data_IF_000638523574
#
_entry.id   IF_000638523574
#
_cell.length_a   1.000
_cell.length_b   1.000
_cell.length_c   1.000
_cell.angle_alpha   90.00
_cell.angle_beta   90.00
_cell.angle_gamma   90.00
#
_symmetry.space_group_name_H-M   'P 1'
#
loop_
_entity.id
_entity.type
_entity.pdbx_description
1 polymer ?
#
# COMPACT_ATOMS: atom_id res chain seq x y z
N UNK A 1 -8.45 -3.04 16.92
CA UNK A 1 -8.47 -4.41 16.13
C UNK A 1 -6.74 -5.03 16.64
N UNK A 2 -6.53 -4.84 17.92
CA UNK A 2 -5.24 -5.75 18.27
C UNK A 2 -6.06 -6.48 19.66
N UNK A 3 -6.89 -6.38 20.49
CA UNK A 3 -7.57 -6.77 21.42
C UNK A 3 -7.96 -8.39 21.33
N UNK A 4 -8.00 -8.77 19.86
CA UNK A 4 -8.19 -10.38 19.83
C UNK A 4 -7.05 -11.24 19.09
N UNK A 5 -6.02 -10.71 18.97
CA UNK A 5 -4.87 -11.50 18.60
C UNK A 5 -4.07 -12.04 19.93
N UNK A 6 -3.91 -11.03 21.01
CA UNK A 6 -3.13 -11.29 22.46
C UNK A 6 -3.85 -12.19 23.61
N UNK A 7 -5.65 -12.16 22.84
CA UNK A 7 -6.69 -13.27 23.55
C UNK A 7 -6.41 -14.30 23.15
N UNK A 8 -6.21 -14.52 21.85
CA UNK A 8 -5.61 -16.11 21.05
C UNK A 8 -4.45 -16.64 21.54
N UNK A 9 -3.40 -15.53 21.37
CA UNK A 9 -2.25 -16.05 21.63
C UNK A 9 -1.87 -16.69 23.53
N UNK A 10 -2.61 -15.98 23.97
CA UNK A 10 -2.36 -16.21 25.65
C UNK A 10 -3.96 -17.89 25.94
N UNK A 11 -4.55 -18.00 24.92
CA UNK A 11 -5.04 -18.86 24.79
C UNK A 11 -4.27 -20.34 24.76
N UNK A 12 -3.69 -20.14 23.42
CA UNK A 12 -2.87 -21.35 22.66
C UNK A 12 -1.76 -21.25 23.92
N UNK A 13 -0.90 -20.56 23.85
CA UNK A 13 -0.13 -20.43 25.22
C UNK A 13 -0.44 -21.17 26.48
N UNK A 14 -1.75 -20.79 26.81
CA UNK A 14 -2.15 -21.92 28.21
C UNK A 14 -2.46 -22.78 27.92
N UNK A 15 -3.07 -23.60 26.35
CA UNK A 15 -2.88 -25.02 26.24
C UNK A 15 -1.53 -25.54 25.83
N UNK A 16 -0.55 -24.53 24.87
CA UNK A 16 0.72 -25.56 25.12
C UNK A 16 1.20 -25.96 26.43
N UNK A 17 1.05 -25.31 27.61
CA UNK A 17 1.59 -25.65 29.14
C UNK A 17 1.06 -26.40 29.60
N UNK A 18 -0.33 -26.97 29.35
CA UNK A 18 -1.16 -27.67 29.81
C UNK A 18 -0.72 -29.34 28.91
N UNK A 19 -0.16 -29.19 27.83
CA UNK A 19 0.15 -30.01 27.18
C UNK A 19 1.93 -31.10 27.97
N UNK A 20 1.37 -31.84 28.94
CA UNK A 20 2.09 -32.85 29.93
C UNK A 20 3.44 -32.92 28.30
N UNK A 21 4.58 -32.63 27.96
CA UNK A 21 5.87 -33.28 27.23
C UNK A 21 6.55 -34.36 27.62
N UNK A 22 5.31 -34.98 28.22
CA UNK A 22 6.22 -36.57 28.92
C UNK A 22 5.84 -37.92 28.45
N UNK A 23 4.29 -37.26 27.44
CA UNK A 23 4.57 -38.60 26.57
C UNK A 23 5.78 -39.05 25.84
N UNK A 24 5.73 -40.51 25.37
CA UNK A 24 7.04 -40.91 24.83
C UNK A 24 6.29 -40.48 23.06
N UNK A 25 5.12 -41.01 22.61
CA UNK A 25 4.94 -40.57 21.61
C UNK A 25 5.07 -39.39 20.72
N UNK A 26 5.38 -38.32 21.50
CA UNK A 26 5.60 -36.74 20.91
C UNK A 26 6.85 -37.02 20.91
N UNK A 27 7.62 -37.56 21.41
CA UNK A 27 9.40 -37.75 21.24
C UNK A 27 9.46 -38.16 20.34
N UNK A 28 9.03 -39.43 19.96
CA UNK A 28 9.10 -40.48 18.47
C UNK A 28 8.80 -39.41 17.64
N UNK A 29 7.67 -38.43 17.73
CA UNK A 29 7.01 -37.96 16.29
C UNK A 29 8.09 -37.09 16.07
N UNK A 30 8.49 -35.78 16.99
CA UNK A 30 9.59 -34.77 17.13
C UNK A 30 10.73 -35.38 16.08
N UNK A 31 11.72 -36.67 16.04
CA UNK A 31 12.87 -37.36 15.65
C UNK A 31 13.06 -37.09 14.56
N UNK A 32 11.99 -36.84 13.22
CA UNK A 32 12.13 -36.83 12.04
C UNK A 32 12.81 -35.06 11.51
N UNK A 33 12.96 -34.13 12.26
CA UNK A 33 12.95 -33.16 11.98
C UNK A 33 13.70 -32.37 12.91
N UNK A 34 15.54 -32.42 12.64
CA UNK A 34 15.85 -31.02 13.62
C UNK A 34 15.80 -29.65 13.71
N UNK A 35 14.93 -29.05 12.36
CA UNK A 35 14.66 -27.62 12.64
C UNK A 35 13.72 -27.51 13.93
N UNK A 36 12.69 -28.47 13.50
CA UNK A 36 11.61 -28.12 14.43
C UNK A 36 11.66 -28.50 16.21
N UNK A 37 13.07 -29.23 16.79
CA UNK A 37 13.48 -29.82 17.35
C UNK A 37 14.35 -28.21 18.25
N UNK A 38 14.89 -27.68 17.30
CA UNK A 38 15.71 -26.03 17.77
C UNK A 38 14.79 -25.06 18.66
N UNK A 39 13.89 -25.07 17.12
CA UNK A 39 12.60 -23.89 17.45
C UNK A 39 12.08 -24.26 18.59
N UNK A 40 11.29 -25.81 18.78
CA UNK A 40 10.41 -25.69 19.88
C UNK A 40 11.27 -25.49 21.31
N UNK A 41 12.67 -26.14 21.41
CA UNK A 41 13.57 -26.28 22.44
C UNK A 41 13.97 -24.75 23.23
N UNK A 42 13.95 -23.17 22.03
CA UNK A 42 14.13 -22.15 21.68
C UNK A 42 13.15 -21.38 22.82
N UNK A 43 11.94 -22.27 22.05
CA UNK A 43 10.56 -21.59 22.98
C UNK A 43 10.04 -21.93 24.07
N UNK A 44 10.79 -22.98 24.47
CA UNK A 44 10.77 -23.45 25.88
C UNK A 44 11.89 -22.77 27.15
N UNK A 45 12.94 -22.78 26.33
CA UNK A 45 13.88 -21.39 27.39
C UNK A 45 13.39 -20.00 27.00
N UNK A 46 12.80 -19.50 26.37
CA UNK A 46 12.55 -17.91 26.16
C UNK A 46 11.82 -17.61 25.32
N UNK A 47 10.42 -17.52 26.29
CA UNK A 47 9.17 -17.32 25.32
C UNK A 47 9.12 -15.61 25.10
N UNK A 48 9.89 -15.09 25.29
CA UNK A 48 9.44 -13.26 25.24
C UNK A 48 9.98 -13.23 23.80
N UNK A 49 11.20 -13.92 23.60
CA UNK A 49 11.91 -13.73 22.05
C UNK A 49 11.06 -14.12 20.99
N UNK A 50 10.76 -15.27 21.08
CA UNK A 50 10.02 -16.52 19.89
C UNK A 50 8.82 -15.78 19.88
N UNK A 51 7.82 -14.77 20.34
CA UNK A 51 6.84 -13.86 20.23
C UNK A 51 7.10 -13.19 18.64
N UNK A 52 8.20 -13.08 18.47
CA UNK A 52 8.91 -11.84 17.78
C UNK A 52 9.14 -13.26 15.99
N UNK A 53 9.80 -13.92 16.25
CA UNK A 53 10.10 -15.18 15.54
C UNK A 53 8.75 -15.88 14.59
N UNK A 54 7.58 -15.72 15.60
CA UNK A 54 6.63 -16.81 15.24
C UNK A 54 5.47 -15.46 14.15
N UNK A 55 5.99 -13.83 14.43
CA UNK A 55 5.39 -13.16 13.79
C UNK A 55 5.59 -12.72 11.91
N UNK A 56 7.15 -13.74 11.90
CA UNK A 56 7.95 -13.57 10.69
C UNK A 56 7.40 -15.19 10.20
N UNK A 57 7.20 -16.01 10.55
CA UNK A 57 6.52 -17.79 10.36
C UNK A 57 5.79 -17.53 8.73
N UNK A 58 5.80 -17.89 7.81
CA UNK A 58 5.25 -18.20 6.54
C UNK A 58 3.88 -18.83 6.87
N UNK A 59 2.67 -18.23 6.63
CA UNK A 59 1.27 -19.25 7.23
C UNK A 59 1.22 -20.46 6.79
N UNK A 60 2.00 -20.88 5.71
CA UNK A 60 2.25 -22.58 5.85
C UNK A 60 2.66 -23.30 7.25
N UNK A 61 3.81 -23.04 7.52
CA UNK A 61 4.31 -23.11 9.00
C UNK A 61 2.92 -23.35 9.77
N UNK A 62 2.48 -22.34 10.28
CA UNK A 62 0.96 -22.48 11.64
C UNK A 62 0.20 -23.60 11.21
N UNK A 63 -0.31 -23.46 9.43
CA UNK A 63 -1.27 -24.64 9.58
C UNK A 63 -0.39 -26.14 9.73
N UNK A 64 1.15 -26.52 9.47
CA UNK A 64 1.29 -27.88 9.78
C UNK A 64 1.52 -27.62 11.29
N UNK A 65 1.62 -26.96 11.68
CA UNK A 65 1.70 -26.73 13.45
C UNK A 65 -0.02 -27.04 13.80
N UNK A 66 -0.97 -26.81 13.47
CA UNK A 66 -2.15 -26.95 13.53
C UNK A 66 -2.91 -28.35 13.46
N UNK A 67 -1.70 -28.64 12.08
CA UNK A 67 -2.10 -30.38 11.04
C UNK A 67 -2.00 -31.12 12.12
N UNK A 68 -0.23 -31.16 12.76
CA UNK A 68 0.25 -31.85 13.31
C UNK A 68 0.04 -32.27 14.94
N UNK A 69 -0.56 -31.26 15.14
CA UNK A 69 -1.11 -31.36 16.72
C UNK A 69 -2.84 -31.57 17.00
N UNK A 70 -3.47 -31.86 15.88
CA UNK A 70 -4.77 -31.88 15.91
C UNK A 70 -5.97 -31.63 17.06
N UNK A 71 -5.52 -30.28 17.08
CA UNK A 71 -5.79 -29.21 18.46
C UNK A 71 -7.19 -28.85 18.28
N UNK A 72 -7.82 -28.83 16.69
CA UNK A 72 -9.17 -27.83 16.64
C UNK A 72 -9.68 -28.67 15.27
N UNK A 73 -11.29 -29.26 15.94
CA UNK A 73 -12.22 -30.29 14.86
C UNK A 73 -12.31 -29.12 13.73
N UNK A 74 -11.97 -29.12 12.07
CA UNK A 74 -12.33 -28.77 11.50
C UNK A 74 -13.99 -28.43 11.24
N UNK A 75 -14.19 -26.81 11.90
CA UNK A 75 -15.43 -25.90 11.75
C UNK A 75 -15.89 -25.38 10.64
N UNK A 76 -16.85 -25.21 10.18
CA UNK A 76 -17.08 -24.09 9.14
C UNK A 76 -16.34 -22.12 9.44
N UNK A 77 -16.63 -22.30 11.06
CA UNK A 77 -16.25 -20.97 11.39
C UNK A 77 -14.55 -20.62 11.33
N UNK A 78 -13.73 -22.09 11.18
CA UNK A 78 -12.54 -22.01 11.37
C UNK A 78 -12.12 -21.34 9.51
N UNK A 79 -12.75 -21.86 8.61
CA UNK A 79 -12.85 -21.21 7.10
C UNK A 79 -13.44 -20.01 6.87
N UNK A 80 -14.25 -19.58 7.76
CA UNK A 80 -14.70 -18.21 7.87
C UNK A 80 -13.78 -16.87 8.39
N UNK A 81 -13.10 -17.66 8.99
CA UNK A 81 -11.67 -17.09 9.71
C UNK A 81 -10.61 -16.85 8.70
N UNK A 82 -10.18 -17.74 8.09
CA UNK A 82 -9.05 -17.56 6.97
C UNK A 82 -9.60 -17.21 5.88
N UNK A 83 -11.06 -16.39 5.73
CA UNK A 83 -11.67 -16.18 4.42
C UNK A 83 -11.04 -14.80 4.83
N UNK A 84 -11.79 -14.54 6.34
CA UNK A 84 -11.43 -12.57 6.80
C UNK A 84 -10.09 -12.65 6.78
N UNK A 85 -9.13 -13.49 6.79
CA UNK A 85 -7.31 -13.23 7.11
C UNK A 85 -7.19 -12.73 5.58
N UNK A 86 -7.73 -13.71 4.31
CA UNK A 86 -7.50 -13.24 2.95
C UNK A 86 -7.97 -11.93 2.67
N UNK A 87 -8.86 -11.25 3.24
CA UNK A 87 -9.47 -10.00 2.60
C UNK A 87 -8.98 -8.50 2.97
N UNK A 88 -7.64 -8.64 3.64
CA UNK A 88 -6.91 -7.44 4.18
C UNK A 88 -5.95 -6.76 3.99
N UNK A 89 -5.35 -7.21 2.72
CA UNK A 89 -4.13 -6.38 2.60
C UNK A 89 -4.13 -5.84 0.92
N UNK A 90 -5.06 -5.10 0.45
CA UNK A 90 -5.37 -4.95 -1.05
C UNK A 90 -4.25 -3.51 -1.13
N UNK A 91 -3.17 -3.87 -2.28
CA UNK A 91 -2.73 -2.45 -2.51
C UNK A 91 -3.38 -1.32 -2.87
N UNK A 92 -2.71 -0.17 -2.29
CA UNK A 92 -4.01 1.23 -3.05
C UNK A 92 -3.55 1.52 -4.29
N UNK A 93 -4.31 1.24 -4.90
CA UNK A 93 -4.86 1.36 -6.37
C UNK A 93 -4.88 2.72 -6.89
N UNK A 94 -4.11 2.88 -7.99
CA UNK A 94 -4.21 4.17 -8.34
C UNK A 94 -4.07 4.77 -9.69
N UNK A 95 -4.86 5.61 -9.96
CA UNK A 95 -4.63 6.65 -11.48
C UNK A 95 -3.84 7.74 -11.46
N UNK A 96 -3.86 8.23 -12.79
CA UNK A 96 -2.74 9.45 -13.10
C UNK A 96 -2.93 10.20 -14.11
N UNK A 97 -3.97 11.22 -13.57
CA UNK A 97 -4.31 12.45 -14.96
C UNK A 97 -3.18 13.24 -15.02
N UNK A 98 -3.02 12.90 -16.81
CA UNK A 98 -1.66 14.12 -16.73
C UNK A 98 -0.44 13.08 -17.35
N UNK A 99 0.45 12.52 -18.01
CA UNK A 99 1.52 11.97 -17.97
C UNK A 99 2.73 12.93 -17.97
N UNK A 100 2.43 13.88 -17.55
CA UNK A 100 3.75 14.83 -18.13
C UNK A 100 5.14 14.49 -17.29
N UNK A 101 5.56 15.94 -16.83
CA UNK A 101 6.57 15.72 -15.74
C UNK A 101 6.68 14.52 -14.36
N UNK A 102 5.50 15.52 -13.72
CA UNK A 102 4.85 15.16 -12.25
C UNK A 102 4.30 13.49 -12.53
N UNK A 103 3.47 13.30 -13.29
CA UNK A 103 2.84 11.73 -13.46
C UNK A 103 3.83 10.73 -13.78
N UNK A 104 4.63 11.39 -14.88
CA UNK A 104 5.69 10.11 -15.02
C UNK A 104 6.77 9.78 -13.33
N UNK A 105 7.16 10.93 -12.88
CA UNK A 105 7.74 10.77 -11.64
C UNK A 105 7.24 10.11 -10.42
N UNK A 106 5.30 10.14 -10.16
CA UNK A 106 4.71 9.35 -9.34
C UNK A 106 4.42 8.08 -9.69
N UNK A 107 4.34 7.40 -11.08
CA UNK A 107 4.21 6.65 -11.68
C UNK A 107 5.12 5.88 -11.51
N UNK A 108 6.66 6.41 -11.28
CA UNK A 108 8.27 5.95 -11.18
C UNK A 108 8.07 5.61 -9.86
N UNK A 109 7.85 6.36 -8.34
CA UNK A 109 7.84 5.92 -7.11
C UNK A 109 7.09 4.53 -7.28
N UNK A 110 5.84 4.78 -7.68
CA UNK A 110 4.44 3.96 -7.39
C UNK A 110 5.13 2.40 -7.77
N UNK A 111 5.75 2.52 -8.72
CA UNK A 111 6.19 0.76 -9.66
C UNK A 111 7.36 0.52 -9.00
N UNK A 112 7.67 1.06 -8.00
CA UNK A 112 9.40 0.55 -6.70
C UNK A 112 8.23 0.50 -5.50
N UNK A 113 6.85 0.93 -5.04
CA UNK A 113 6.26 0.92 -4.08
C UNK A 113 5.59 -0.76 -3.87
N UNK A 114 5.37 -1.68 -2.34
CA UNK A 114 4.78 -2.64 -2.53
C UNK A 114 3.69 -2.25 -2.09
N UNK A 115 2.81 -1.04 -1.28
CA UNK A 115 1.43 -1.20 -0.83
C UNK A 115 0.79 -0.14 -1.74
N UNK A 116 1.48 0.37 -3.17
CA UNK A 116 0.50 1.25 -4.31
C UNK A 116 0.90 0.33 -5.48
N UNK A 117 -0.53 0.13 -6.40
CA UNK A 117 -0.31 -0.42 -7.41
C UNK A 117 -0.93 0.82 -8.43
N UNK A 118 0.33 1.18 -9.52
CA UNK A 118 -0.66 1.91 -10.43
C UNK A 118 -1.73 1.08 -11.69
N UNK A 119 -2.91 1.45 -11.91
CA UNK A 119 -3.95 0.98 -12.53
C UNK A 119 -4.36 1.73 -13.93
N UNK A 120 -4.52 2.35 -13.73
CA UNK A 120 -4.50 3.65 -14.90
C UNK A 120 -3.65 4.93 -15.12
N UNK A 121 -3.34 5.15 -16.78
CA UNK A 121 -2.78 6.63 -16.91
C UNK A 121 -4.12 7.54 -18.03
N UNK A 122 -4.03 8.46 -17.89
CA UNK A 122 -4.56 9.13 -18.79
C UNK A 122 -3.88 10.58 -19.36
N UNK A 123 -4.32 10.76 -20.52
CA UNK A 123 -3.30 11.80 -21.13
C UNK A 123 -3.66 12.05 -22.89
N UNK A 124 -4.62 12.85 -22.82
CA UNK A 124 -5.38 13.30 -24.33
C UNK A 124 -4.41 13.42 -25.46
N UNK A 125 -2.95 13.59 -24.93
CA UNK A 125 -1.95 14.42 -26.11
C UNK A 125 -0.91 13.49 -26.36
N UNK A 126 -1.02 12.53 -25.73
CA UNK A 126 0.54 11.45 -25.67
C UNK A 126 -0.50 9.98 -26.13
N UNK A 127 0.60 9.32 -27.08
CA UNK A 127 -0.05 8.29 -27.66
C UNK A 127 0.80 7.25 -26.74
N UNK A 128 0.77 5.83 -26.45
CA UNK A 128 0.87 4.91 -25.85
C UNK A 128 2.30 4.58 -26.10
N UNK A 129 2.87 4.82 -27.12
CA UNK A 129 4.35 4.56 -27.84
C UNK A 129 4.89 5.41 -26.97
N UNK A 130 4.27 7.28 -26.99
CA UNK A 130 5.15 7.81 -26.75
C UNK A 130 5.35 8.37 -25.76
N UNK A 131 4.01 7.80 -24.71
CA UNK A 131 4.13 7.31 -23.02
C UNK A 131 5.45 6.60 -22.71
N UNK A 132 5.62 5.19 -23.64
CA UNK A 132 6.60 4.28 -23.51
C UNK A 132 8.02 5.15 -23.75
N UNK A 133 8.27 5.92 -24.31
CA UNK A 133 9.73 6.28 -24.50
C UNK A 133 10.09 7.40 -23.72
N UNK A 134 9.14 8.70 -23.69
CA UNK A 134 8.83 9.49 -22.52
C UNK A 134 9.31 9.13 -20.98
N UNK A 135 8.58 7.99 -20.26
CA UNK A 135 8.79 7.15 -19.25
C UNK A 135 10.41 6.25 -18.92
N UNK A 136 10.58 5.52 -20.20
CA UNK A 136 11.89 4.95 -20.27
C UNK A 136 13.26 5.93 -20.40
N UNK A 137 12.97 6.92 -21.29
CA UNK A 137 13.75 8.24 -21.18
C UNK A 137 13.73 9.60 -20.61
N UNK A 138 14.49 9.49 -19.31
CA UNK A 138 14.32 10.65 -18.75
C UNK A 138 15.75 11.95 -19.07
N UNK A 139 15.20 12.78 -19.37
CA UNK A 139 16.66 13.65 -19.18
C UNK A 139 17.48 14.33 -17.63
N UNK A 140 16.28 14.21 -16.50
CA UNK A 140 17.49 14.65 -15.52
C UNK A 140 17.12 13.53 -14.59
N UNK A 141 16.03 12.56 -14.05
CA UNK A 141 16.64 11.19 -13.59
C UNK A 141 16.94 10.10 -13.91
N UNK A 142 17.26 10.25 -15.53
CA UNK A 142 17.54 9.21 -16.03
C UNK A 142 16.87 8.27 -16.47
N UNK A 143 17.42 7.03 -17.37
CA UNK A 143 16.73 5.91 -17.78
C UNK A 143 16.00 4.98 -16.97
N UNK A 144 14.64 4.44 -17.30
CA UNK A 144 13.91 3.65 -16.11
C UNK A 144 14.71 2.17 -16.52
N UNK A 145 15.52 2.10 -15.41
CA UNK A 145 16.39 0.22 -15.17
C UNK A 145 15.60 -0.66 -14.57
N UNK A 146 14.48 -0.83 -13.82
CA UNK A 146 13.98 -2.02 -13.08
C UNK A 146 13.32 -3.07 -13.82
N UNK A 147 12.05 -2.47 -14.47
CA UNK A 147 11.26 -3.36 -15.34
C UNK A 147 11.51 -3.19 -16.98
N UNK A 148 10.55 -3.91 -17.16
CA UNK A 148 10.96 -3.95 -19.06
C UNK A 148 9.70 -3.29 -19.31
N UNK A 149 9.44 -2.36 -20.15
CA UNK A 149 8.64 -1.72 -20.83
C UNK A 149 7.89 -2.15 -21.79
N UNK A 150 6.64 -2.65 -21.61
CA UNK A 150 5.82 -3.29 -23.20
C UNK A 150 5.04 -2.14 -23.93
N UNK A 151 4.55 -2.03 -24.80
CA UNK A 151 3.05 -1.64 -25.45
C UNK A 151 2.64 -2.64 -25.52
N UNK A 152 1.20 -3.30 -25.18
CA UNK A 152 0.57 -4.40 -25.53
C UNK A 152 -0.46 -4.02 -26.76
N UNK A 153 -1.02 -2.89 -26.62
CA UNK A 153 -1.87 -2.17 -27.67
C UNK A 153 -2.45 -0.85 -27.32
N UNK A 154 -2.91 -0.35 -28.05
CA UNK A 154 -3.02 1.58 -28.05
C UNK A 154 -3.57 1.94 -26.63
N UNK A 155 -4.19 0.79 -25.66
CA UNK A 155 -4.39 0.95 -24.44
C UNK A 155 -4.00 0.45 -23.64
N UNK A 156 -2.83 0.12 -23.23
CA UNK A 156 -2.24 -0.70 -22.48
C UNK A 156 -0.97 -0.84 -22.16
N UNK A 157 -0.48 -0.23 -21.41
CA UNK A 157 1.11 -0.57 -21.11
C UNK A 157 1.29 -1.10 -19.95
N UNK A 158 2.26 -2.21 -20.01
CA UNK A 158 2.80 -3.18 -19.29
C UNK A 158 3.98 -3.05 -18.37
N UNK A 159 4.11 -2.43 -17.32
CA UNK A 159 5.13 -2.19 -16.39
C UNK A 159 5.95 -3.91 -16.33
N UNK A 160 6.82 -4.57 -16.69
CA UNK A 160 6.80 -5.74 -16.26
C UNK A 160 5.66 -6.78 -16.43
N UNK A 161 4.95 -7.46 -15.86
CA UNK A 161 4.37 -8.53 -15.84
C UNK A 161 2.66 -7.71 -15.89
N UNK A 162 2.73 -6.39 -15.05
CA UNK A 162 1.84 -5.71 -14.31
C UNK A 162 0.92 -5.03 -16.14
N UNK A 163 -0.43 -4.66 -15.83
CA UNK A 163 -0.94 -4.34 -17.39
C UNK A 163 -1.85 -2.76 -16.04
N UNK A 164 -1.50 -1.70 -17.04
CA UNK A 164 -2.40 -0.50 -16.96
C UNK A 164 -2.58 0.02 -18.02
N UNK A 165 -3.78 0.19 -17.85
CA UNK A 165 -4.85 1.05 -18.43
C UNK A 165 -4.33 2.05 -18.77
N UNK A 166 -4.42 2.75 -20.16
CA UNK A 166 -4.54 3.87 -21.05
C UNK A 166 -5.49 4.41 -21.76
N UNK A 167 -5.52 5.80 -21.19
CA UNK A 167 -6.76 6.45 -21.51
C UNK A 167 -6.20 7.76 -22.43
N UNK A 168 -7.22 8.15 -23.15
CA UNK A 168 -6.82 9.72 -24.11
C UNK A 168 -8.31 10.20 -23.98
N UNK A 169 -8.80 10.73 -22.89
CA UNK A 169 -9.75 11.46 -22.86
C UNK A 169 -9.66 12.77 -22.06
N UNK A 170 -10.24 13.98 -22.80
CA UNK A 170 -10.05 15.27 -22.27
C UNK A 170 -10.66 15.75 -21.28
N UNK A 171 -11.97 15.26 -20.67
CA UNK A 171 -12.95 15.41 -20.25
C UNK A 171 -12.95 14.30 -19.00
N UNK A 172 -12.14 15.31 -17.74
CA UNK A 172 -12.08 14.22 -16.28
C UNK A 172 -13.24 13.00 -15.80
N UNK A 173 -14.80 13.58 -16.24
CA UNK A 173 -16.00 12.64 -16.04
C UNK A 173 -16.04 11.82 -16.80
N UNK A 174 -15.39 11.16 -18.10
CA UNK A 174 -15.98 10.57 -18.96
C UNK A 174 -14.36 9.18 -18.73
N UNK A 175 -13.59 9.46 -17.75
CA UNK A 175 -12.70 8.65 -18.03
C UNK A 175 -12.77 7.26 -16.66
N UNK A 176 -12.66 6.07 -17.30
CA UNK A 176 -13.68 5.26 -16.61
C UNK A 176 -12.63 4.42 -15.38
N UNK A 177 -12.70 5.23 -14.55
CA UNK A 177 -11.89 4.62 -13.40
C UNK A 177 -12.23 3.78 -12.78
N UNK A 178 -13.34 3.51 -11.99
CA UNK A 178 -14.32 2.55 -11.79
C UNK A 178 -13.82 1.18 -12.43
N UNK A 179 -14.18 1.18 -13.92
CA UNK A 179 -13.63 -0.03 -14.62
C UNK A 179 -12.03 -0.11 -14.31
N UNK A 180 -11.06 0.15 -13.89
CA UNK A 180 -9.81 0.12 -14.03
C UNK A 180 -9.57 -0.53 -12.41
N UNK A 181 -10.53 -0.01 -11.55
CA UNK A 181 -10.46 -0.09 -9.77
C UNK A 181 -9.32 1.08 -9.79
N UNK A 182 -9.39 1.94 -10.60
CA UNK A 182 -8.57 3.16 -9.55
C UNK A 182 -9.46 4.10 -8.57
N UNK A 183 -8.37 3.58 -7.27
CA UNK A 183 -9.57 4.49 -6.07
C UNK A 183 -8.89 6.22 -6.14
N UNK A 184 -7.30 6.22 -6.45
CA UNK A 184 -6.66 7.44 -5.93
C UNK A 184 -6.90 7.74 -7.31
N UNK A 185 -6.87 9.12 -7.39
CA UNK A 185 -6.52 10.16 -8.96
C UNK A 185 -5.52 10.67 -8.56
N UNK A 186 -4.33 10.61 -8.64
CA UNK A 186 -3.32 11.91 -9.48
C UNK A 186 -3.33 13.05 -10.11
N UNK A 187 -4.37 13.85 -9.85
CA UNK A 187 -4.25 14.84 -10.58
C UNK A 187 -2.99 15.76 -11.04
N UNK A 188 -2.52 15.95 -12.09
CA UNK A 188 -1.48 16.27 -12.64
C UNK A 188 -0.96 16.96 -13.88
N UNK A 189 -2.46 17.33 -14.53
CA UNK A 189 -2.50 18.20 -15.83
C UNK A 189 -1.96 19.43 -15.72
N UNK A 190 -2.19 20.17 -14.22
CA UNK A 190 -2.03 20.89 -13.92
C UNK A 190 -3.45 22.52 -14.83
N UNK A 191 -4.66 21.86 -14.96
CA UNK A 191 -5.82 22.41 -15.44
C UNK A 191 -6.90 22.51 -14.68
N UNK A 192 -7.36 20.66 -13.87
CA UNK A 192 -8.11 20.87 -12.73
C UNK A 192 -7.44 20.96 -11.75
N UNK A 193 -7.01 22.31 -11.10
CA UNK A 193 -6.54 22.60 -9.53
C UNK A 193 -7.49 22.91 -8.83
N UNK A 194 -8.84 23.40 -9.33
CA UNK A 194 -10.17 23.50 -8.28
C UNK A 194 -10.72 22.40 -7.57
N UNK A 195 -11.06 22.46 -6.78
CA UNK A 195 -11.68 21.72 -6.20
C UNK A 195 -13.53 20.68 -7.12
N UNK A 196 -13.93 21.57 -7.85
CA UNK A 196 -15.24 21.32 -8.64
C UNK A 196 -14.67 21.08 -9.07
N UNK A 197 -13.84 21.35 -9.97
CA UNK A 197 -13.22 20.87 -11.64
C UNK A 197 -12.40 19.57 -11.12
N UNK A 198 -11.87 18.90 -10.32
CA UNK A 198 -11.35 17.72 -9.60
C UNK A 198 -12.33 16.85 -9.39
N UNK A 199 -13.59 17.91 -8.95
CA UNK A 199 -14.56 16.87 -8.72
C UNK A 199 -15.32 15.86 -10.01
N UNK A 200 -14.88 15.88 -11.53
CA UNK A 200 -15.36 15.25 -12.32
C UNK A 200 -14.28 14.34 -12.10
N UNK A 201 -13.72 13.89 -11.39
CA UNK A 201 -12.77 12.54 -11.44
C UNK A 201 -13.63 11.54 -10.58
N UNK A 202 -14.52 11.82 -9.70
CA UNK A 202 -15.02 11.26 -8.42
C UNK A 202 -16.32 10.63 -9.43
N UNK A 203 -16.94 11.50 -10.75
CA UNK A 203 -18.00 10.80 -11.54
C UNK A 203 -17.84 9.53 -12.31
N UNK A 204 -16.36 9.71 -12.83
CA UNK A 204 -15.38 8.46 -12.99
C UNK A 204 -15.58 7.27 -12.23
N UNK A 205 -15.16 6.99 -11.28
CA UNK A 205 -15.44 5.98 -9.70
C UNK A 205 -14.22 5.78 -9.17
N UNK A 206 -14.06 7.31 -9.20
CA UNK A 206 -12.39 7.34 -8.35
C UNK A 206 -12.77 7.72 -6.99
N UNK A 207 -12.23 7.54 -6.21
CA UNK A 207 -13.02 7.57 -4.17
C UNK A 207 -12.12 9.19 -4.24
N UNK A 208 -11.23 9.39 -4.30
CA UNK A 208 -10.45 10.44 -3.23
C UNK A 208 -9.59 11.12 -5.34
N UNK A 209 -9.41 12.22 -4.74
CA UNK A 209 -8.18 12.93 -5.91
C UNK A 209 -7.24 13.45 -4.83
N UNK A 210 -5.88 13.90 -5.72
CA UNK A 210 -4.71 14.85 -5.22
C UNK A 210 -4.33 15.20 -6.38
N UNK A 211 -4.24 17.12 -5.40
CA UNK A 211 -4.15 17.80 -6.74
C UNK A 211 -2.68 17.63 -6.73
N UNK A 212 -2.20 17.68 -7.83
CA UNK A 212 -0.40 17.77 -7.60
C UNK A 212 0.25 19.43 -7.97
N UNK A 213 -0.87 20.44 -7.32
CA UNK A 213 -0.40 21.66 -7.56
C UNK A 213 -0.97 22.38 -6.48
N UNK A 214 -1.08 23.48 -6.02
CA UNK A 214 -1.88 24.80 -5.24
C UNK A 214 -3.12 24.69 -6.12
N UNK A 215 -4.42 24.27 -4.28
CA UNK A 215 -5.72 24.76 -5.26
C UNK A 215 -6.23 26.29 -4.48
N UNK A 216 -7.10 26.44 -5.29
CA UNK A 216 -8.00 27.93 -4.44
C UNK A 216 -8.81 27.08 -2.83
N UNK A 217 -9.31 26.13 -3.51
CA UNK A 217 -10.45 25.83 -2.19
C UNK A 217 -10.41 24.20 -1.99
N UNK A 218 -9.93 23.75 -2.47
CA UNK A 218 -8.88 22.54 -1.81
C UNK A 218 -8.55 22.17 -0.54
N UNK A 219 -8.44 21.54 0.36
CA UNK A 219 -7.26 21.66 1.60
C UNK A 219 -6.04 20.90 1.40
N UNK A 220 -5.08 21.55 1.60
CA UNK A 220 -3.38 21.65 1.40
C UNK A 220 -2.85 21.38 2.29
N UNK A 221 -2.37 19.84 2.08
CA UNK A 221 -1.45 18.90 2.88
C UNK A 221 -0.33 19.00 2.47
N UNK A 222 1.03 19.25 3.59
CA UNK A 222 1.99 19.38 3.03
C UNK A 222 2.76 17.73 4.20
N UNK A 223 3.22 16.90 4.11
CA UNK A 223 3.81 15.33 4.74
C UNK A 223 4.76 16.20 5.56
N UNK A 224 5.13 16.01 6.72
CA UNK A 224 5.78 16.45 8.16
C UNK A 224 5.25 17.88 8.67
N UNK A 225 4.52 18.61 7.84
CA UNK A 225 4.08 19.91 8.10
C UNK A 225 2.36 19.62 9.26
N UNK A 226 1.44 19.24 8.38
CA UNK A 226 -0.03 19.36 8.76
C UNK A 226 -0.87 18.06 8.17
N UNK A 227 0.00 17.16 7.85
CA UNK A 227 -0.62 15.95 7.52
C UNK A 227 -1.32 15.35 8.10
N UNK A 228 -1.51 15.11 9.93
CA UNK A 228 -2.34 15.10 10.93
C UNK A 228 -3.49 15.29 11.03
N UNK A 229 -4.02 16.76 10.08
CA UNK A 229 -5.03 17.60 10.08
C UNK A 229 -6.38 16.53 9.31
N UNK A 230 -5.23 15.95 8.02
CA UNK A 230 -6.05 15.38 7.16
C UNK A 230 -7.24 14.56 7.95
N UNK A 231 -8.50 14.44 7.37
CA UNK A 231 -9.70 13.57 7.41
C UNK A 231 -9.90 12.95 6.35
N UNK A 232 -10.75 11.48 6.88
CA UNK A 232 -11.18 10.73 5.87
C UNK A 232 -12.28 11.16 4.90
N UNK A 233 -13.12 11.82 5.44
CA UNK A 233 -14.31 12.16 4.81
C UNK A 233 -13.70 13.25 3.52
N UNK A 234 -12.77 13.80 3.43
CA UNK A 234 -11.88 14.76 2.66
C UNK A 234 -12.08 13.50 1.23
N UNK A 235 -12.44 14.05 0.08
CA UNK A 235 -12.52 13.67 -0.94
C UNK A 235 -11.53 13.93 -1.73
N UNK A 236 -11.10 15.40 -1.46
CA UNK A 236 -9.88 15.93 -2.95
C UNK A 236 -9.19 16.88 -2.16
N UNK A 237 -7.91 16.73 -2.26
CA UNK A 237 -7.07 17.40 -1.47
C UNK A 237 -5.92 17.63 -2.12
N UNK A 238 -4.88 19.20 -2.03
CA UNK A 238 -4.30 18.86 -2.66
C UNK A 238 -2.30 18.93 -2.54
N UNK A 239 -1.68 18.73 -2.22
CA UNK A 239 -0.62 18.28 -1.88
C UNK A 239 0.48 19.70 -2.50
N UNK A 240 -0.46 20.90 -2.11
CA UNK A 240 0.68 22.31 -2.82
C UNK A 240 1.57 22.24 -3.77
N UNK A 241 2.53 23.60 -3.59
CA UNK A 241 3.88 23.41 -4.60
C UNK A 241 4.61 22.82 -4.16
N UNK A 242 5.54 22.60 -4.73
CA UNK A 242 6.85 22.07 -4.51
C UNK A 242 7.51 23.32 -3.87
N UNK A 243 7.19 24.54 -3.99
CA UNK A 243 8.50 25.66 -3.33
C UNK A 243 7.36 25.50 -1.92
N UNK A 244 6.52 25.03 -1.26
CA UNK A 244 5.43 24.73 -0.63
C UNK A 244 6.37 23.68 0.39
N UNK A 245 6.59 22.68 -0.35
CA UNK A 245 6.39 21.61 0.41
C UNK A 245 8.25 21.73 0.96
N UNK A 246 8.98 22.60 0.22
CA UNK A 246 10.27 22.76 0.33
C UNK A 246 10.82 23.90 1.76
N UNK A 247 9.59 24.92 1.99
CA UNK A 247 9.69 25.99 2.45
C UNK A 247 8.87 25.47 3.87
N UNK A 248 8.23 25.11 4.64
CA UNK A 248 6.67 24.99 4.89
C UNK A 248 7.45 24.09 6.29
N UNK A 249 8.48 22.81 6.25
CA UNK A 249 8.96 22.49 7.25
C UNK A 249 9.84 23.38 7.81
N UNK A 250 10.58 24.00 7.13
CA UNK A 250 11.62 25.42 7.48
C UNK A 250 11.10 26.25 8.56
N UNK A 251 10.08 26.65 8.19
CA UNK A 251 8.58 27.89 8.51
C UNK A 251 8.31 27.08 10.09
N UNK A 252 8.37 25.35 9.85
CA UNK A 252 7.34 25.01 11.34
C UNK A 252 7.84 24.84 12.11
N UNK A 253 9.93 24.57 12.02
CA UNK A 253 10.90 24.26 12.77
C UNK A 253 11.21 26.00 13.67
N UNK A 254 10.85 27.01 12.55
CA UNK A 254 11.46 28.26 13.11
C UNK A 254 10.49 28.99 13.95
N UNK A 255 9.51 28.50 13.54
CA UNK A 255 8.01 29.23 14.80
C UNK A 255 7.99 28.46 15.39
N UNK A 256 8.45 27.34 15.74
CA UNK A 256 8.50 26.13 17.15
C UNK A 256 9.40 26.35 18.21
N UNK A 257 10.38 27.10 17.53
CA UNK A 257 11.60 27.11 17.91
C UNK A 257 11.69 28.73 19.10
N UNK A 258 10.85 29.54 17.61
CA UNK A 258 10.75 31.12 18.71
C UNK A 258 9.68 30.72 19.41
N UNK A 259 8.73 30.21 19.39
CA UNK A 259 7.37 30.31 20.67
C UNK A 259 7.81 29.92 21.81
N UNK A 260 9.16 28.65 21.31
CA UNK A 260 9.22 27.87 22.55
C UNK A 260 10.34 28.49 23.90
N UNK A 261 11.20 29.91 22.89
CA UNK A 261 11.63 30.69 24.13
C UNK A 261 11.69 31.81 24.13
N UNK A 262 9.89 32.41 24.21
CA UNK A 262 9.28 33.24 24.48
C UNK A 262 8.52 33.19 25.60
N UNK A 263 8.32 31.82 25.74
CA UNK A 263 7.58 31.16 26.96
C UNK A 263 8.26 30.52 28.20
#
# INVERSE_FOLDING_TARGET
>A
MQWSQFTLLQILQNRIRELNFGSRTIRQRLRSSRPLQLCLSHYITNPKSTSQCLCNCNPLFFLLLISILNLIPFSAKFLSFFHLFTMGSGKIKIGINGFGRIGRLVARVALQRDDVELVAINDPFITTDYMTYMFKYDSVHGQWKHHELKVKDSKTLLFGEKPVSVFGVRNPEEIPWGETGAEFVVESTGVFTDKDKAAAHLKGGAKKVIISAPSKDAPMFVVGVNEDEYKSDIDIVSNASCTTNCLAPLAKVLISFLFYNIT
#
